data_IF_468914851048
#
_entry.id   IF_468914851048
#
_cell.length_a   1.000
_cell.length_b   1.000
_cell.length_c   1.000
_cell.angle_alpha   90.00
_cell.angle_beta   90.00
_cell.angle_gamma   90.00
#
_symmetry.space_group_name_H-M   'P 1'
#
loop_
_entity.id
_entity.type
_entity.pdbx_description
1 polymer ?
#
# COMPACT_ATOMS: atom_id res chain seq x y z
N UNK A 1 -68.73 25.14 8.50
CA UNK A 1 -67.48 26.32 8.63
C UNK A 1 -66.29 25.12 8.44
N UNK A 2 -65.88 24.73 7.34
CA UNK A 2 -64.74 23.87 7.71
C UNK A 2 -63.58 24.37 7.60
N UNK A 3 -62.36 24.24 8.63
CA UNK A 3 -61.61 24.48 9.14
C UNK A 3 -59.67 23.62 8.24
N UNK A 4 -59.72 24.18 6.99
CA UNK A 4 -58.11 23.69 6.54
C UNK A 4 -57.56 24.24 6.82
N UNK A 5 -56.76 23.34 7.78
CA UNK A 5 -55.50 23.17 8.22
C UNK A 5 -54.14 22.82 7.43
N UNK A 6 -53.53 23.69 7.00
CA UNK A 6 -52.75 23.81 5.81
C UNK A 6 -51.42 23.14 6.82
N UNK A 7 -50.78 22.25 6.42
CA UNK A 7 -49.34 21.35 6.81
C UNK A 7 -48.30 22.24 6.07
N UNK A 8 -48.00 22.89 6.54
CA UNK A 8 -46.23 23.60 6.13
C UNK A 8 -45.65 22.16 6.40
N UNK A 9 -44.70 21.49 5.40
CA UNK A 9 -43.66 20.82 5.81
C UNK A 9 -42.29 21.25 5.95
N UNK A 10 -42.27 21.04 7.27
CA UNK A 10 -40.67 21.92 7.64
C UNK A 10 -39.70 20.94 7.00
N UNK A 11 -38.61 21.29 5.99
CA UNK A 11 -37.81 20.79 5.18
C UNK A 11 -36.61 21.01 6.33
N UNK A 12 -35.96 19.91 6.81
CA UNK A 12 -34.82 19.89 8.09
C UNK A 12 -33.66 19.68 6.80
N UNK A 13 -33.05 20.96 6.74
CA UNK A 13 -31.79 21.07 6.22
C UNK A 13 -30.79 20.43 6.90
N UNK A 14 -30.38 19.57 6.86
CA UNK A 14 -29.33 18.78 7.48
C UNK A 14 -27.89 19.25 6.92
N UNK A 15 -27.11 20.25 8.20
CA UNK A 15 -26.17 20.91 7.91
C UNK A 15 -25.40 19.85 7.83
N UNK A 16 -24.66 18.69 6.71
CA UNK A 16 -23.70 18.27 6.43
C UNK A 16 -22.16 19.04 7.27
N UNK A 17 -22.14 18.91 8.57
CA UNK A 17 -20.95 19.39 8.93
C UNK A 17 -19.64 18.13 8.00
N UNK A 18 -18.33 18.68 8.02
CA UNK A 18 -17.55 18.00 7.35
C UNK A 18 -17.14 17.57 8.11
N UNK A 19 -16.73 16.16 8.65
CA UNK A 19 -16.35 15.35 9.29
C UNK A 19 -14.73 16.37 9.61
N UNK A 20 -13.95 16.43 11.18
CA UNK A 20 -12.56 17.25 10.70
C UNK A 20 -11.45 16.12 10.50
N UNK A 21 -10.82 16.61 10.37
CA UNK A 21 -9.71 15.66 9.47
C UNK A 21 -9.12 14.84 10.68
N UNK A 22 -8.77 13.31 11.34
CA UNK A 22 -8.31 12.91 12.08
C UNK A 22 -6.89 13.26 12.61
N UNK A 23 -6.94 13.27 13.73
CA UNK A 23 -5.61 13.34 13.99
C UNK A 23 -4.70 11.83 14.73
N UNK A 24 -4.07 11.27 13.70
CA UNK A 24 -3.01 10.52 13.85
C UNK A 24 -2.22 10.56 15.02
N UNK A 25 -2.38 9.25 15.74
CA UNK A 25 -0.94 8.70 16.73
C UNK A 25 -0.95 7.41 16.10
N UNK A 26 0.83 7.21 16.52
CA UNK A 26 1.44 5.62 15.68
C UNK A 26 1.33 5.36 17.42
N UNK A 27 0.52 4.57 17.87
CA UNK A 27 0.41 3.41 19.20
C UNK A 27 1.51 2.52 19.24
N UNK A 28 2.50 2.13 20.20
CA UNK A 28 3.69 1.25 19.70
C UNK A 28 3.00 -0.03 20.41
N UNK A 29 3.10 -0.73 19.51
CA UNK A 29 2.75 -2.44 19.63
C UNK A 29 4.24 -3.64 20.31
N UNK A 30 5.23 -3.30 19.17
CA UNK A 30 6.05 -3.96 19.57
C UNK A 30 7.37 -3.09 19.27
N UNK A 31 8.17 -2.67 20.53
CA UNK A 31 9.24 -1.33 20.58
C UNK A 31 10.63 -2.11 20.11
N UNK A 32 11.03 -3.50 20.31
CA UNK A 32 12.39 -4.43 20.07
C UNK A 32 11.50 -5.56 19.71
N UNK A 33 13.26 -6.26 19.39
CA UNK A 33 13.11 -7.55 18.73
C UNK A 33 12.84 -7.99 17.13
N UNK A 34 12.36 -6.90 16.90
CA UNK A 34 12.39 -6.87 15.42
C UNK A 34 13.85 -6.01 14.30
N UNK A 35 14.34 -6.87 13.57
CA UNK A 35 15.73 -5.94 13.07
C UNK A 35 15.39 -5.35 11.52
N UNK A 36 15.37 -4.35 11.07
CA UNK A 36 14.84 -3.74 10.06
C UNK A 36 13.91 -3.74 9.26
N UNK A 37 12.84 -4.14 9.84
CA UNK A 37 11.56 -5.00 8.96
C UNK A 37 11.07 -3.74 7.92
N UNK A 38 10.95 -4.22 7.30
CA UNK A 38 10.03 -3.43 6.00
C UNK A 38 8.70 -3.68 5.40
N UNK A 39 8.07 -4.68 5.76
CA UNK A 39 6.49 -4.84 5.04
C UNK A 39 6.10 -5.65 6.67
N UNK A 40 4.66 -5.25 6.39
CA UNK A 40 3.93 -6.12 7.27
C UNK A 40 2.23 -6.70 6.82
N UNK A 41 1.70 -7.66 7.09
CA UNK A 41 0.72 -8.42 6.12
C UNK A 41 -0.03 -9.25 7.34
N UNK A 42 -1.17 -9.81 6.83
CA UNK A 42 -2.04 -10.71 7.54
C UNK A 42 -2.37 -12.07 6.48
N UNK A 43 -2.58 -12.91 7.16
CA UNK A 43 -2.40 -14.13 6.17
C UNK A 43 -3.94 -14.30 5.47
N UNK A 44 -4.78 -13.80 6.15
CA UNK A 44 -6.79 -13.48 5.81
C UNK A 44 -6.75 -15.32 6.30
N UNK A 45 -6.11 -15.53 7.10
CA UNK A 45 -6.56 -17.26 7.67
C UNK A 45 -7.31 -17.11 9.39
N UNK A 46 -8.50 -16.05 9.50
CA UNK A 46 -9.27 -15.95 10.72
C UNK A 46 -8.20 -15.72 11.90
N UNK A 47 -6.25 -15.63 11.74
CA UNK A 47 -5.39 -16.08 13.48
C UNK A 47 -5.38 -14.73 13.48
N UNK A 48 -5.74 -13.29 12.73
CA UNK A 48 -5.19 -12.36 13.22
C UNK A 48 -3.74 -12.00 13.55
N UNK A 49 -3.02 -13.08 12.87
CA UNK A 49 -1.35 -12.70 13.02
C UNK A 49 -0.79 -11.86 11.97
N UNK A 50 -0.06 -10.70 12.20
CA UNK A 50 0.79 -9.95 11.65
C UNK A 50 1.89 -10.69 11.45
N UNK A 51 2.69 -10.97 10.02
CA UNK A 51 3.76 -10.92 9.56
C UNK A 51 4.59 -10.41 9.19
N UNK A 52 5.82 -9.92 9.66
CA UNK A 52 6.22 -8.84 9.83
C UNK A 52 7.83 -9.25 8.99
N UNK A 53 8.22 -8.78 7.78
CA UNK A 53 9.43 -9.07 6.87
C UNK A 53 10.29 -7.97 7.66
N UNK A 54 11.39 -9.02 7.74
CA UNK A 54 12.98 -8.23 8.19
C UNK A 54 14.10 -7.90 6.62
N UNK A 55 14.49 -7.45 6.39
CA UNK A 55 15.21 -6.91 4.90
C UNK A 55 16.20 -8.10 4.98
N UNK A 56 16.74 -8.71 6.49
CA UNK A 56 17.72 -9.71 6.21
C UNK A 56 17.37 -11.05 6.13
N UNK A 57 16.04 -11.15 5.32
CA UNK A 57 15.97 -12.49 5.05
C UNK A 57 14.65 -13.40 6.09
N UNK A 58 14.42 -12.45 7.07
CA UNK A 58 13.54 -13.05 8.17
C UNK A 58 11.83 -12.52 8.22
N UNK A 59 11.22 -13.49 8.25
CA UNK A 59 9.99 -13.11 8.46
C UNK A 59 8.88 -13.45 9.90
N UNK A 60 9.29 -12.51 10.76
CA UNK A 60 8.54 -12.68 12.40
C UNK A 60 6.93 -13.06 12.47
N UNK A 61 6.16 -13.11 13.39
CA UNK A 61 5.14 -13.64 13.91
C UNK A 61 4.88 -12.47 14.59
N UNK A 62 3.52 -11.42 15.14
CA UNK A 62 3.22 -10.57 16.51
C UNK A 62 1.71 -10.91 16.05
N UNK A 63 1.19 -11.61 17.30
CA UNK A 63 0.21 -12.01 17.41
C UNK A 63 -0.50 -11.81 18.95
N UNK A 64 -1.71 -11.15 19.20
CA UNK A 64 -2.23 -10.31 20.40
C UNK A 64 -1.53 -9.43 20.97
N UNK A 65 -0.75 -8.47 19.49
CA UNK A 65 -0.03 -7.68 20.54
C UNK A 65 1.73 -7.98 20.54
N UNK A 66 1.70 -9.42 20.66
CA UNK A 66 3.18 -9.55 21.16
C UNK A 66 4.23 -10.17 19.96
N UNK A 67 5.20 -9.79 20.04
CA UNK A 67 6.12 -10.58 19.24
C UNK A 67 6.50 -12.23 19.80
N UNK A 68 5.97 -13.25 18.63
CA UNK A 68 6.27 -14.55 18.80
C UNK A 68 7.94 -14.63 18.94
N UNK A 69 8.15 -16.05 19.92
CA UNK A 69 9.53 -16.44 19.61
C UNK A 69 9.67 -17.28 18.14
N UNK A 70 11.26 -17.13 17.76
CA UNK A 70 11.50 -17.78 16.54
C UNK A 70 11.25 -16.70 15.07
N UNK A 71 11.15 -17.41 14.08
CA UNK A 71 11.43 -17.53 12.94
C UNK A 71 9.85 -17.74 12.19
N UNK A 72 9.11 -17.51 11.15
CA UNK A 72 8.24 -17.51 10.58
C UNK A 72 8.56 -18.30 9.47
N UNK A 73 9.56 -17.50 8.70
CA UNK A 73 10.19 -17.82 7.12
C UNK A 73 12.26 -17.86 7.85
N UNK A 74 12.89 -17.74 7.38
CA UNK A 74 14.65 -17.70 7.90
C UNK A 74 15.11 -17.86 6.67
N UNK A 75 15.39 -17.27 5.35
CA UNK A 75 16.00 -17.23 4.39
C UNK A 75 17.67 -16.87 4.11
N UNK A 76 18.01 -15.91 5.10
CA UNK A 76 19.18 -15.16 5.26
C UNK A 76 20.49 -15.54 3.93
N UNK A 77 20.78 -16.71 3.87
CA UNK A 77 21.34 -17.17 2.76
C UNK A 77 21.49 -17.25 1.16
N UNK A 78 19.62 -16.82 1.12
CA UNK A 78 19.09 -16.63 -0.17
C UNK A 78 19.28 -15.46 -0.72
N UNK A 79 19.44 -14.79 0.31
CA UNK A 79 19.30 -12.83 -0.02
C UNK A 79 20.51 -12.74 -0.53
N UNK A 80 20.87 -11.44 -0.98
CA UNK A 80 21.75 -10.20 -1.24
C UNK A 80 21.12 -9.33 -0.13
N UNK A 81 22.31 -8.49 0.43
CA UNK A 81 21.99 -7.66 1.23
C UNK A 81 22.88 -6.34 0.88
N UNK A 82 22.04 -5.22 1.86
CA UNK A 82 23.45 -3.64 1.78
C UNK A 82 21.81 -2.68 0.99
N UNK A 83 22.02 -1.57 1.11
CA UNK A 83 20.92 -0.49 0.47
C UNK A 83 19.61 -0.84 0.67
N UNK A 84 18.93 -1.07 -0.37
CA UNK A 84 17.31 -1.28 -0.46
C UNK A 84 17.49 -3.10 -0.72
N UNK A 85 18.74 -3.95 -1.34
CA UNK A 85 18.48 -5.04 -1.03
C UNK A 85 18.24 -5.99 0.13
N UNK A 86 17.64 -6.95 0.09
CA UNK A 86 16.90 -8.09 1.12
C UNK A 86 15.59 -8.72 1.11
N UNK A 87 14.80 -9.48 1.50
CA UNK A 87 13.69 -9.79 1.69
C UNK A 87 12.80 -9.03 1.80
N UNK A 88 11.99 -8.23 1.10
CA UNK A 88 11.36 -7.26 0.55
C UNK A 88 9.59 -7.16 1.28
N UNK A 89 9.01 -8.36 0.65
CA UNK A 89 7.87 -8.65 1.14
C UNK A 89 7.46 -9.86 0.99
N UNK A 90 6.00 -10.37 1.77
CA UNK A 90 5.55 -11.71 1.66
C UNK A 90 4.09 -11.39 1.39
N UNK A 91 3.36 -12.42 0.62
CA UNK A 91 2.00 -12.85 0.37
C UNK A 91 1.30 -13.78 0.78
N UNK A 92 0.20 -14.09 1.22
CA UNK A 92 -0.38 -14.95 1.09
C UNK A 92 -1.34 -15.50 0.32
N UNK A 93 -1.32 -16.56 -0.36
CA UNK A 93 -2.47 -17.08 -1.29
C UNK A 93 -3.85 -16.73 -0.94
N UNK A 94 -4.90 -16.24 -1.95
CA UNK A 94 -6.07 -16.61 -1.45
C UNK A 94 -6.87 -17.34 -0.63
N UNK A 95 -6.41 -18.40 -1.28
CA UNK A 95 -6.97 -20.07 -0.71
C UNK A 95 -5.63 -20.48 0.15
N UNK A 96 -4.95 -19.74 1.21
CA UNK A 96 -4.30 -19.83 2.12
C UNK A 96 -4.44 -21.23 3.07
N UNK A 97 -5.17 -20.69 3.62
CA UNK A 97 -5.89 -22.12 4.35
C UNK A 97 -6.37 -23.33 4.05
N UNK A 98 -6.19 -23.60 2.60
CA UNK A 98 -6.10 -24.80 2.10
C UNK A 98 -5.45 -25.31 1.41
N UNK A 99 -4.28 -24.48 0.67
CA UNK A 99 -2.79 -25.00 0.42
C UNK A 99 -1.64 -24.36 0.99
N UNK A 100 -2.15 -23.90 2.14
CA UNK A 100 -0.66 -23.08 2.61
C UNK A 100 0.21 -22.44 2.17
N UNK A 101 0.22 -22.14 0.80
CA UNK A 101 0.68 -21.28 -0.09
C UNK A 101 0.72 -19.47 0.16
N UNK A 102 2.50 -19.42 0.39
CA UNK A 102 2.41 -18.06 0.16
C UNK A 102 3.52 -17.21 -0.47
N UNK A 103 4.10 -16.53 -0.88
CA UNK A 103 4.75 -15.74 -1.55
C UNK A 103 5.70 -15.09 -1.12
N UNK A 104 7.10 -14.67 -1.46
CA UNK A 104 8.31 -13.64 -0.86
C UNK A 104 8.95 -13.11 -2.32
N UNK A 105 9.15 -11.73 -1.97
CA UNK A 105 9.65 -11.44 -2.88
C UNK A 105 11.18 -10.76 -2.51
N UNK A 106 12.53 -10.95 -2.64
CA UNK A 106 13.75 -10.87 -2.64
C UNK A 106 14.27 -10.76 -3.95
N UNK A 107 15.90 -9.81 -3.29
CA UNK A 107 16.77 -9.91 -4.37
C UNK A 107 18.04 -11.15 -4.07
N UNK A 108 17.95 -12.08 -4.68
CA UNK A 108 18.72 -13.38 -4.45
C UNK A 108 20.28 -12.89 -4.61
N UNK A 109 21.19 -13.77 -4.10
CA UNK A 109 22.85 -13.61 -3.81
C UNK A 109 23.22 -13.08 -5.11
N UNK A 110 22.73 -13.33 -6.41
CA UNK A 110 23.07 -12.57 -7.61
C UNK A 110 22.89 -10.98 -7.76
N UNK A 111 21.82 -10.74 -7.00
CA UNK A 111 21.32 -8.89 -7.23
C UNK A 111 20.02 -9.33 -7.79
N UNK A 112 19.50 -10.22 -8.48
CA UNK A 112 18.26 -10.20 -9.01
C UNK A 112 17.25 -9.60 -8.58
N UNK A 113 16.17 -9.66 -8.34
CA UNK A 113 14.66 -9.61 -7.90
C UNK A 113 13.99 -11.01 -8.61
N UNK A 114 13.35 -11.72 -7.05
CA UNK A 114 12.88 -12.94 -7.25
C UNK A 114 11.87 -12.93 -6.46
N UNK A 115 11.05 -13.68 -7.09
CA UNK A 115 9.38 -14.06 -6.13
C UNK A 115 9.57 -16.19 -6.16
N UNK A 116 9.40 -16.25 -4.79
CA UNK A 116 9.73 -17.40 -4.56
C UNK A 116 8.10 -18.24 -3.83
N UNK A 117 7.83 -19.23 -4.12
CA UNK A 117 6.57 -19.83 -3.64
C UNK A 117 6.77 -20.36 -2.33
N UNK A 118 6.52 -20.79 -0.92
CA UNK A 118 6.91 -21.42 -0.24
C UNK A 118 5.26 -22.32 0.46
N UNK A 119 5.52 -22.86 1.43
CA UNK A 119 4.74 -23.53 2.31
C UNK A 119 4.81 -23.30 3.47
N UNK A 120 3.67 -23.07 4.34
CA UNK A 120 3.91 -23.46 5.66
C UNK A 120 3.42 -24.64 6.31
N UNK A 121 4.54 -25.38 7.34
CA UNK A 121 4.57 -26.97 7.69
C UNK A 121 3.09 -27.09 8.25
N UNK A 122 2.88 -27.87 7.88
CA UNK A 122 1.37 -28.61 7.96
C UNK A 122 0.93 -28.92 9.28
N UNK A 123 2.02 -29.03 10.33
CA UNK A 123 1.60 -29.71 11.62
C UNK A 123 1.93 -27.88 12.58
N UNK A 124 2.18 -26.75 12.27
CA UNK A 124 2.80 -25.59 12.82
C UNK A 124 2.22 -24.27 11.86
N UNK A 125 1.53 -23.62 12.12
CA UNK A 125 0.79 -22.51 11.42
C UNK A 125 2.12 -21.21 11.60
N UNK A 126 2.81 -21.63 12.62
CA UNK A 126 3.95 -20.30 13.21
C UNK A 126 5.29 -20.76 12.13
N UNK A 127 5.58 -21.91 11.35
CA UNK A 127 6.72 -21.97 10.53
C UNK A 127 6.18 -22.48 9.34
N UNK A 128 7.17 -21.78 8.34
CA UNK A 128 7.76 -22.17 6.93
C UNK A 128 8.05 -23.50 6.96
N UNK A 129 7.82 -24.07 5.87
CA UNK A 129 8.73 -25.56 5.55
C UNK A 129 9.34 -24.67 4.28
N UNK A 130 10.68 -24.24 4.62
CA UNK A 130 11.92 -23.84 3.75
C UNK A 130 11.83 -24.88 2.57
N UNK A 131 12.04 -26.16 2.60
CA UNK A 131 12.55 -26.69 1.69
C UNK A 131 11.64 -26.97 0.61
N UNK A 132 10.52 -26.76 0.33
CA UNK A 132 9.35 -26.14 -0.68
C UNK A 132 9.37 -25.03 -1.63
N UNK A 133 10.61 -24.55 -1.46
CA UNK A 133 10.76 -23.45 -2.47
C UNK A 133 10.66 -23.40 -3.63
N UNK A 134 10.07 -23.18 -4.36
CA UNK A 134 9.67 -23.23 -6.02
C UNK A 134 9.63 -21.58 -6.29
N UNK A 135 10.47 -21.34 -7.08
CA UNK A 135 11.53 -20.12 -7.98
C UNK A 135 10.35 -19.67 -8.73
N UNK A 136 9.32 -19.04 -8.61
CA UNK A 136 8.02 -18.69 -10.09
C UNK A 136 8.81 -17.43 -10.81
N UNK A 137 9.52 -16.78 -10.50
CA UNK A 137 10.15 -15.52 -11.55
C UNK A 137 11.65 -15.08 -10.63
N UNK A 138 12.35 -15.53 -11.96
CA UNK A 138 13.63 -13.96 -11.71
C UNK A 138 13.83 -13.20 -12.77
N UNK A 139 14.01 -11.60 -12.16
CA UNK A 139 14.53 -10.78 -13.11
C UNK A 139 15.73 -10.18 -12.91
N UNK A 140 16.32 -10.35 -13.82
CA UNK A 140 17.97 -9.64 -14.06
C UNK A 140 18.10 -8.38 -13.52
N UNK A 141 18.56 -8.54 -12.71
CA UNK A 141 18.78 -6.81 -11.73
C UNK A 141 20.24 -6.59 -11.16
N UNK A 142 21.11 -6.81 -11.98
CA UNK A 142 22.62 -7.24 -11.10
C UNK A 142 23.45 -6.09 -11.17
N UNK A 143 22.88 -4.71 -11.98
CA UNK A 143 23.64 -3.94 -12.65
C UNK A 143 24.12 -3.02 -10.93
N UNK A 144 22.86 -2.22 -10.29
CA UNK A 144 22.42 -1.67 -9.04
C UNK A 144 22.09 -1.94 -7.97
N UNK A 145 22.36 -1.65 -6.96
CA UNK A 145 21.41 -2.34 -5.34
C UNK A 145 20.15 -1.49 -5.20
N UNK A 146 20.26 -0.68 -5.88
CA UNK A 146 18.69 0.66 -5.59
C UNK A 146 17.71 -0.01 -6.20
N UNK A 147 16.50 0.29 -6.02
CA UNK A 147 15.15 0.80 -6.96
C UNK A 147 14.91 -0.26 -7.31
N UNK A 148 14.58 -1.32 -6.30
CA UNK A 148 14.59 -2.82 -6.06
C UNK A 148 12.43 -3.10 -6.41
N UNK A 149 12.11 -1.87 -5.54
CA UNK A 149 10.73 -2.20 -5.96
C UNK A 149 10.09 -2.99 -4.82
N UNK A 150 9.38 -3.69 -4.71
CA UNK A 150 9.45 -5.24 -4.26
C UNK A 150 7.74 -5.42 -3.22
N UNK A 151 7.05 -5.00 -3.13
CA UNK A 151 5.84 -5.26 -2.49
C UNK A 151 4.98 -5.90 -3.33
N UNK A 152 5.01 -7.06 -2.79
CA UNK A 152 3.60 -8.35 -3.60
C UNK A 152 2.16 -8.16 -2.65
N UNK A 153 1.08 -7.93 -3.18
CA UNK A 153 -0.15 -8.40 -3.45
C UNK A 153 -0.94 -9.26 -3.95
N UNK A 154 -2.34 -10.01 -3.73
CA UNK A 154 -3.10 -10.23 -4.59
C UNK A 154 -4.40 -9.50 -4.90
N UNK A 155 -4.62 -9.45 -5.70
CA UNK A 155 -5.73 -8.75 -6.44
C UNK A 155 -7.22 -9.42 -6.02
N UNK A 156 -8.42 -8.77 -5.99
CA UNK A 156 -9.51 -8.98 -5.90
C UNK A 156 -9.87 -9.95 -7.02
N UNK A 157 -9.07 -10.25 -8.19
CA UNK A 157 -9.18 -11.12 -9.62
C UNK A 157 -8.48 -12.82 -8.87
N UNK A 158 -7.61 -12.56 -7.79
CA UNK A 158 -6.93 -13.66 -7.16
C UNK A 158 -5.64 -13.94 -8.03
N UNK A 159 -5.15 -12.72 -8.73
CA UNK A 159 -3.70 -12.58 -9.48
C UNK A 159 -3.10 -12.24 -8.89
N UNK A 160 -1.96 -12.76 -8.51
CA UNK A 160 -0.48 -11.95 -7.64
C UNK A 160 -0.02 -10.50 -8.52
N UNK A 161 -0.19 -9.61 -7.81
CA UNK A 161 0.54 -8.23 -8.41
C UNK A 161 1.81 -8.02 -7.60
N UNK A 162 2.65 -7.49 -8.50
CA UNK A 162 4.01 -6.43 -7.62
C UNK A 162 4.91 -5.46 -8.58
N UNK A 163 5.02 -5.03 -7.98
CA UNK A 163 6.03 -3.74 -8.36
C UNK A 163 7.42 -3.70 -8.28
N UNK A 164 8.35 -3.16 -9.87
CA UNK A 164 9.62 -3.41 -9.54
C UNK A 164 10.03 -1.99 -10.03
N UNK A 165 11.12 -1.74 -9.26
CA UNK A 165 12.27 -0.56 -9.80
C UNK A 165 12.65 -0.02 -11.20
N UNK A 166 13.11 0.62 -11.22
CA UNK A 166 13.49 1.03 -12.76
C UNK A 166 15.09 0.53 -13.20
N UNK A 167 15.60 -0.43 -12.34
CA UNK A 167 17.01 -1.01 -12.15
C UNK A 167 18.17 -0.12 -11.29
N UNK A 168 17.81 0.95 -10.79
CA UNK A 168 18.58 1.52 -10.10
C UNK A 168 19.40 2.76 -10.57
N UNK A 169 20.87 3.63 -10.03
CA UNK A 169 21.15 4.76 -10.65
C UNK A 169 20.23 5.65 -10.57
N UNK A 170 20.85 7.27 -11.02
CA UNK A 170 19.39 8.33 -11.05
C UNK A 170 19.38 8.13 -12.85
N UNK A 171 18.00 8.46 -12.98
CA UNK A 171 17.35 9.18 -14.18
C UNK A 171 17.25 7.97 -15.01
N UNK A 172 17.24 6.51 -14.47
CA UNK A 172 16.81 5.33 -15.33
C UNK A 172 17.90 5.36 -16.46
N UNK A 173 19.06 5.13 -16.36
CA UNK A 173 19.94 4.89 -17.88
C UNK A 173 19.96 4.13 -19.01
N UNK A 174 19.21 3.22 -18.07
CA UNK A 174 18.95 1.99 -19.66
C UNK A 174 17.86 2.22 -19.76
N UNK A 175 16.35 3.20 -19.99
CA UNK A 175 15.50 3.72 -19.49
C UNK A 175 13.85 2.16 -19.81
N UNK A 176 14.74 1.46 -18.35
CA UNK A 176 14.00 0.58 -18.09
C UNK A 176 12.31 0.96 -18.49
N UNK A 177 11.85 1.85 -17.53
CA UNK A 177 10.96 1.85 -17.10
C UNK A 177 9.76 2.38 -18.22
N UNK A 178 10.41 2.88 -19.57
CA UNK A 178 9.76 2.86 -20.67
C UNK A 178 10.10 2.26 -21.49
N UNK A 179 10.70 0.71 -21.59
CA UNK A 179 10.81 -0.03 -22.37
C UNK A 179 9.91 -1.21 -22.05
N UNK A 180 8.99 -1.68 -22.91
CA UNK A 180 8.13 -3.16 -22.94
C UNK A 180 8.74 -4.59 -22.82
N UNK A 181 10.44 -4.53 -23.33
CA UNK A 181 10.90 -5.58 -23.23
C UNK A 181 11.55 -6.00 -21.75
N UNK A 182 11.65 -4.68 -20.97
CA UNK A 182 12.31 -4.91 -19.63
C UNK A 182 10.65 -5.22 -18.11
N UNK A 183 11.07 -6.09 -17.21
CA UNK A 183 10.24 -5.81 -16.39
C UNK A 183 10.56 -5.32 -15.43
N UNK A 184 11.45 -4.27 -15.43
CA UNK A 184 12.21 -3.25 -15.01
C UNK A 184 11.15 -2.01 -14.89
N UNK A 185 10.66 -1.07 -13.85
CA UNK A 185 9.99 0.25 -13.79
C UNK A 185 8.82 0.22 -13.79
N UNK A 186 7.76 -1.01 -13.38
CA UNK A 186 6.85 -1.87 -13.88
C UNK A 186 6.14 -2.01 -13.13
N UNK A 187 4.38 -2.28 -13.35
CA UNK A 187 3.55 -2.83 -12.24
C UNK A 187 3.30 -4.07 -13.26
N UNK A 188 3.67 -5.48 -12.37
CA UNK A 188 3.59 -6.74 -13.09
C UNK A 188 1.98 -7.32 -12.22
N UNK A 189 1.11 -8.31 -13.24
CA UNK A 189 0.29 -9.52 -12.74
C UNK A 189 0.48 -10.30 -13.63
N UNK A 190 0.39 -11.38 -12.56
CA UNK A 190 0.80 -12.85 -13.15
C UNK A 190 -0.38 -13.69 -12.22
N UNK A 191 -0.88 -14.95 -12.95
CA UNK A 191 -1.44 -16.06 -12.24
C UNK A 191 -0.60 -17.39 -12.04
N UNK A 192 -0.80 -17.33 -10.47
CA UNK A 192 0.66 -18.16 -9.53
C UNK A 192 -0.66 -19.85 -9.55
N UNK A 193 -1.31 -19.68 -9.94
CA UNK A 193 -2.53 -20.89 -9.86
C UNK A 193 -1.70 -22.68 -10.49
N UNK A 194 -0.63 -22.17 -11.44
CA UNK A 194 0.07 -23.08 -11.73
C UNK A 194 1.18 -23.89 -11.35
N UNK A 195 0.65 -24.61 -10.06
CA UNK A 195 1.56 -25.46 -9.21
C UNK A 195 2.51 -26.42 -9.10
N UNK A 196 2.50 -26.99 -10.54
CA UNK A 196 2.98 -28.36 -10.90
C UNK A 196 3.89 -28.37 -11.79
N UNK A 197 3.86 -27.45 -13.03
CA UNK A 197 4.78 -27.41 -14.32
C UNK A 197 5.25 -26.13 -14.45
N UNK A 198 6.80 -25.81 -14.03
CA UNK A 198 7.81 -24.72 -15.15
C UNK A 198 6.77 -23.87 -16.43
N UNK A 199 6.54 -23.06 -16.66
CA UNK A 199 6.67 -21.31 -15.96
C UNK A 199 5.51 -21.95 -14.61
N UNK A 200 5.84 -21.33 -13.36
CA UNK A 200 4.91 -21.86 -12.52
C UNK A 200 4.03 -20.26 -12.04
N UNK A 201 3.99 -19.83 -13.39
CA UNK A 201 2.78 -19.30 -13.58
C UNK A 201 1.92 -18.93 -15.05
N UNK A 202 1.21 -18.13 -15.19
CA UNK A 202 0.55 -18.17 -16.36
C UNK A 202 0.12 -16.89 -16.59
N UNK A 203 -0.16 -16.12 -18.01
CA UNK A 203 -0.64 -14.94 -18.08
C UNK A 203 -1.98 -14.85 -18.20
N UNK A 204 -2.20 -14.01 -17.29
CA UNK A 204 -4.17 -13.62 -17.08
C UNK A 204 -4.30 -13.00 -18.42
N UNK A 205 -5.65 -13.11 -19.34
CA UNK A 205 -5.95 -13.15 -20.65
C UNK A 205 -6.08 -12.06 -20.73
N UNK A 206 -6.55 -11.03 -19.75
CA UNK A 206 -7.27 -9.90 -19.52
C UNK A 206 -6.02 -8.35 -19.04
N UNK A 207 -4.83 -9.39 -19.29
CA UNK A 207 -3.54 -8.68 -19.00
C UNK A 207 -3.57 -7.39 -20.43
N UNK A 208 -3.03 -6.10 -20.09
CA UNK A 208 -3.23 -5.11 -20.71
C UNK A 208 -2.32 -4.86 -22.54
N UNK A 209 -1.63 -5.85 -22.52
CA UNK A 209 -0.76 -6.25 -23.13
C UNK A 209 -0.78 -7.45 -24.04
N UNK A 210 -1.46 -8.59 -23.93
CA UNK A 210 -1.30 -9.70 -24.30
C UNK A 210 -1.30 -9.74 -25.58
N UNK A 211 -2.18 -8.76 -26.31
CA UNK A 211 -1.93 -8.44 -28.23
C UNK A 211 -0.79 -7.28 -28.80
N UNK A 212 -0.03 -7.10 -27.93
CA UNK A 212 1.27 -5.91 -28.23
C UNK A 212 2.46 -6.88 -28.60
N UNK A 213 2.83 -7.23 -29.45
CA UNK A 213 4.16 -7.93 -29.80
C UNK A 213 5.30 -7.43 -29.10
N UNK A 214 5.45 -6.34 -28.39
CA UNK A 214 6.42 -5.06 -28.23
C UNK A 214 6.18 -4.98 -26.84
N UNK A 215 5.58 -5.21 -26.14
CA UNK A 215 5.51 -5.35 -24.91
C UNK A 215 5.33 -6.84 -23.92
N UNK A 216 5.78 -7.14 -23.14
CA UNK A 216 5.50 -8.68 -21.88
C UNK A 216 4.63 -8.30 -21.74
N UNK A 217 4.02 -9.52 -21.89
CA UNK A 217 2.47 -10.09 -21.35
C UNK A 217 2.39 -10.05 -19.95
N UNK A 218 3.66 -10.15 -19.14
CA UNK A 218 3.03 -10.04 -17.20
C UNK A 218 3.28 -8.40 -17.22
N UNK A 219 3.21 -7.57 -17.98
CA UNK A 219 3.24 -5.96 -17.38
C UNK A 219 1.74 -5.60 -17.81
N UNK A 220 1.38 -5.08 -16.77
CA UNK A 220 -0.09 -3.79 -15.71
C UNK A 220 -0.07 -2.46 -16.07
N UNK A 221 0.85 -2.34 -15.61
CA UNK A 221 1.55 -0.72 -15.85
C UNK A 221 3.11 -1.00 -16.04
N UNK A 222 3.47 0.62 -16.94
CA UNK A 222 5.00 1.05 -17.27
C UNK A 222 4.89 2.40 -16.78
N UNK A 223 6.62 2.89 -16.77
CA UNK A 223 6.91 4.47 -16.18
C UNK A 223 7.06 3.86 -14.70
N UNK A 224 7.54 3.67 -13.84
CA UNK A 224 7.58 3.87 -12.11
C UNK A 224 9.07 3.55 -11.96
N UNK A 225 9.58 4.54 -11.23
CA UNK A 225 10.94 4.52 -11.09
C UNK A 225 11.62 3.64 -9.77
N UNK A 226 10.90 3.47 -8.47
CA UNK A 226 10.83 2.80 -7.55
C UNK A 226 9.61 2.77 -6.42
N UNK A 227 8.66 2.27 -7.51
CA UNK A 227 7.34 1.64 -6.17
C UNK A 227 7.72 1.44 -5.11
N UNK A 228 7.76 2.07 -4.12
CA UNK A 228 8.55 0.99 -2.85
C UNK A 228 7.17 0.38 -1.91
N UNK A 229 6.21 0.68 -1.46
CA UNK A 229 5.23 0.40 -1.22
C UNK A 229 3.76 1.04 -2.01
N UNK A 230 3.15 0.18 -2.47
CA UNK A 230 1.64 0.31 -3.56
C UNK A 230 0.57 -1.02 -2.42
N UNK A 231 -0.79 -0.13 -2.61
CA UNK A 231 -1.78 -1.56 -1.80
C UNK A 231 -3.27 -1.28 -2.79
N UNK A 232 -3.82 -2.72 -2.44
CA UNK A 232 -5.15 -2.16 -3.34
C UNK A 232 -5.98 -1.48 -1.65
N UNK A 233 -6.85 -0.64 -2.31
CA UNK A 233 -8.02 -0.26 -1.17
C UNK A 233 -9.19 -1.07 -1.54
N UNK A 234 -9.29 -2.06 -0.37
CA UNK A 234 -10.12 -3.27 0.04
C UNK A 234 -11.32 -3.55 0.21
N UNK A 235 -12.06 -1.38 -0.12
CA UNK A 235 -13.39 -1.77 -0.30
C UNK A 235 -13.51 -1.22 -1.89
N UNK A 236 -12.67 -0.55 -2.44
CA UNK A 236 -13.07 0.04 -4.50
C UNK A 236 -12.14 -0.95 -5.25
N UNK A 237 -10.87 -1.69 -4.54
CA UNK A 237 -9.91 -2.62 -5.37
C UNK A 237 -9.22 -0.97 -5.74
N UNK A 238 -9.44 -0.04 -5.40
CA UNK A 238 -8.53 0.76 -6.43
C UNK A 238 -6.87 0.46 -6.27
N UNK A 239 -6.43 1.00 -6.76
CA UNK A 239 -4.41 0.91 -6.77
C UNK A 239 -3.60 2.01 -6.27
N UNK A 240 -3.03 2.25 -5.24
CA UNK A 240 -2.50 3.07 -4.71
C UNK A 240 -1.00 2.83 -4.31
N UNK A 241 0.04 3.67 -5.70
CA UNK A 241 1.26 3.11 -5.45
C UNK A 241 1.94 4.67 -5.20
N UNK A 242 2.80 4.36 -4.57
CA UNK A 242 3.62 5.24 -3.76
C UNK A 242 5.14 4.95 -4.38
N UNK A 243 5.75 6.22 -5.51
CA UNK A 243 6.61 5.83 -6.27
C UNK A 243 7.63 6.94 -5.74
N UNK A 244 9.08 6.28 -5.12
CA UNK A 244 10.09 7.31 -5.02
C UNK A 244 10.70 7.96 -6.17
N UNK A 245 10.20 9.54 -5.93
CA UNK A 245 11.39 10.14 -6.89
C UNK A 245 12.82 10.42 -6.93
N UNK A 246 12.83 11.16 -7.98
CA UNK A 246 14.76 10.73 -8.36
C UNK A 246 15.45 12.23 -7.89
N UNK A 247 14.54 13.47 -7.20
CA UNK A 247 15.78 14.33 -6.74
C UNK A 247 14.34 15.86 -6.46
N UNK A 248 13.47 16.35 -6.95
CA UNK A 248 13.00 16.97 -6.60
C UNK A 248 11.50 17.19 -5.98
N UNK A 249 10.59 15.61 -6.57
CA UNK A 249 9.60 15.33 -6.26
C UNK A 249 9.18 14.21 -5.67
N UNK A 250 8.12 13.54 -4.68
CA UNK A 250 7.86 12.47 -4.05
C UNK A 250 6.31 12.26 -5.00
N UNK A 251 5.78 11.01 -5.49
CA UNK A 251 4.43 10.82 -5.68
C UNK A 251 4.05 9.89 -5.11
N UNK A 252 2.26 9.98 -5.39
CA UNK A 252 1.34 8.88 -5.43
C UNK A 252 0.64 8.61 -6.34
N UNK A 253 0.83 7.80 -7.26
CA UNK A 253 -0.12 7.04 -8.17
C UNK A 253 -1.31 6.81 -7.85
N UNK A 254 -2.59 6.53 -8.48
CA UNK A 254 -3.35 6.04 -8.64
C UNK A 254 -4.24 5.22 -9.73
N UNK A 255 -5.08 4.29 -9.45
CA UNK A 255 -5.64 3.87 -10.72
C UNK A 255 -6.93 2.96 -10.01
N UNK A 256 -8.48 3.29 -11.00
CA UNK A 256 -9.13 2.53 -10.48
C UNK A 256 -8.93 1.26 -11.75
N UNK A 257 -9.53 0.05 -10.38
CA UNK A 257 -9.27 -1.35 -11.28
C UNK A 257 -10.26 -1.23 -12.65
N UNK A 258 -11.41 -0.81 -12.58
CA UNK A 258 -12.65 -0.24 -13.82
C UNK A 258 -11.86 0.19 -15.14
N UNK A 259 -10.19 0.84 -14.42
CA UNK A 259 -9.69 1.11 -15.99
C UNK A 259 -8.90 0.45 -16.83
N UNK A 260 -9.43 0.20 -18.05
CA UNK A 260 -9.18 -1.27 -19.02
C UNK A 260 -8.22 -0.22 -20.04
N UNK A 261 -7.43 -1.47 -20.37
CA UNK A 261 -5.69 -1.59 -20.70
C UNK A 261 -4.60 -1.02 -20.16
N UNK A 262 -3.13 -0.93 -20.36
CA UNK A 262 -2.34 -0.42 -19.92
C UNK A 262 -2.03 1.34 -19.39
N UNK A 263 -1.65 1.56 -18.34
CA UNK A 263 -1.47 2.63 -17.93
C UNK A 263 0.36 2.74 -18.09
N UNK A 264 0.86 4.05 -18.69
CA UNK A 264 2.07 4.02 -18.37
C UNK A 264 2.11 6.07 -17.47
N UNK A 265 2.74 5.80 -16.26
CA UNK A 265 2.85 6.93 -15.30
C UNK A 265 4.05 7.50 -15.39
N UNK A 266 5.04 7.57 -16.61
CA UNK A 266 5.81 8.48 -17.16
C UNK A 266 6.96 8.58 -16.79
N UNK A 267 7.37 7.67 -15.91
CA UNK A 267 9.07 8.06 -15.54
C UNK A 267 9.54 7.03 -16.91
N UNK A 268 10.87 7.73 -16.99
CA UNK A 268 12.14 8.70 -16.79
C UNK A 268 11.14 10.31 -17.41
N UNK A 269 10.71 10.51 -18.15
CA UNK A 269 9.90 11.64 -18.79
C UNK A 269 9.59 12.57 -18.24
N UNK A 270 8.99 12.33 -16.90
CA UNK A 270 8.30 12.99 -15.74
C UNK A 270 8.72 12.66 -14.11
N UNK A 271 8.58 13.44 -13.80
CA UNK A 271 8.97 13.35 -12.17
C UNK A 271 7.85 14.46 -11.33
N UNK A 272 7.03 13.89 -10.96
CA UNK A 272 5.62 14.37 -10.19
C UNK A 272 5.01 14.88 -11.63
N UNK A 273 4.97 15.85 -11.65
CA UNK A 273 4.31 16.59 -12.54
C UNK A 273 5.33 17.64 -13.19
N UNK A 274 6.34 17.67 -13.67
CA UNK A 274 7.52 18.50 -13.98
C UNK A 274 8.35 17.33 -15.12
N UNK A 275 8.50 17.71 -16.32
CA UNK A 275 9.45 16.93 -17.11
C UNK A 275 10.75 16.99 -16.53
N UNK A 276 11.40 15.60 -16.69
CA UNK A 276 12.63 15.32 -16.14
C UNK A 276 13.10 15.09 -17.75
N UNK A 277 13.31 13.78 -17.95
CA UNK A 277 14.38 13.75 -19.22
C UNK A 277 13.33 13.62 -20.22
N UNK A 278 12.64 14.48 -20.78
CA UNK A 278 11.65 14.11 -22.19
C UNK A 278 12.19 13.53 -23.94
N UNK A 279 13.52 13.22 -23.85
CA UNK A 279 13.73 12.76 -24.98
C UNK A 279 13.49 10.98 -25.84
N UNK A 280 12.74 11.60 -26.65
CA UNK A 280 12.34 10.36 -27.00
C UNK A 280 10.74 9.65 -26.55
N UNK A 281 10.47 11.00 -25.35
CA UNK A 281 8.95 10.46 -25.08
C UNK A 281 7.75 10.81 -25.83
N UNK A 282 6.47 10.77 -25.53
CA UNK A 282 5.29 10.84 -25.60
C UNK A 282 5.38 12.14 -24.98
N UNK A 283 4.16 13.22 -25.85
CA UNK A 283 3.36 14.41 -25.10
C UNK A 283 2.66 14.16 -23.65
N UNK A 284 2.99 14.85 -22.45
CA UNK A 284 2.62 14.71 -20.74
C UNK A 284 0.98 14.09 -21.21
N UNK A 285 0.37 14.73 -21.89
CA UNK A 285 -1.18 14.11 -22.06
C UNK A 285 -1.32 12.74 -22.03
N UNK A 286 -0.01 11.63 -22.69
CA UNK A 286 0.01 10.59 -22.78
C UNK A 286 -0.05 9.58 -21.42
N UNK A 287 0.54 9.98 -20.25
CA UNK A 287 0.53 9.70 -19.55
C UNK A 287 -0.30 9.80 -17.94
N UNK A 288 -0.37 9.36 -17.36
CA UNK A 288 -1.31 9.32 -16.05
C UNK A 288 -0.78 10.40 -14.99
N UNK A 289 -0.82 11.50 -15.28
CA UNK A 289 0.13 11.82 -13.59
C UNK A 289 -0.73 11.58 -12.59
N UNK A 290 0.26 11.82 -11.05
CA UNK A 290 0.48 11.43 -9.90
C UNK A 290 -0.80 12.33 -9.49
N UNK A 291 -1.68 11.69 -8.34
CA UNK A 291 -2.78 12.35 -7.71
C UNK A 291 -2.28 13.13 -6.74
N UNK A 292 -1.26 12.86 -6.03
CA UNK A 292 -0.25 14.09 -5.30
C UNK A 292 0.99 14.00 -5.09
N UNK A 293 1.47 14.99 -5.04
CA UNK A 293 3.22 15.19 -5.44
C UNK A 293 3.56 16.00 -3.99
N UNK A 294 4.98 15.95 -3.81
CA UNK A 294 5.45 17.12 -2.12
C UNK A 294 6.91 16.63 -3.13
N UNK A 295 7.46 18.35 -2.16
CA UNK A 295 8.90 18.38 -2.96
C UNK A 295 9.92 17.90 -1.71
N UNK A 296 11.25 17.64 -1.97
CA UNK A 296 12.18 17.54 -1.85
C UNK A 296 12.66 18.58 -0.84
N UNK A 297 11.99 18.50 0.49
CA UNK A 297 12.34 19.41 1.40
C UNK A 297 11.89 18.95 3.08
N UNK A 298 12.28 19.22 3.91
CA UNK A 298 11.85 18.54 5.19
C UNK A 298 10.65 19.01 5.70
N UNK A 299 10.37 20.47 5.77
CA UNK A 299 9.28 21.31 6.31
C UNK A 299 7.93 20.94 5.59
N UNK A 300 8.00 21.02 4.22
CA UNK A 300 6.63 20.48 3.31
C UNK A 300 6.62 19.34 3.01
N UNK A 301 7.14 18.62 2.77
CA UNK A 301 8.09 17.81 1.99
C UNK A 301 8.66 16.68 2.74
N UNK A 302 9.50 16.06 1.91
CA UNK A 302 10.48 14.98 2.35
C UNK A 302 11.18 13.97 1.48
N UNK A 303 11.92 13.54 1.23
CA UNK A 303 13.10 12.99 0.26
C UNK A 303 12.74 11.57 -0.60
N UNK A 304 11.90 10.70 0.52
CA UNK A 304 11.50 9.43 0.38
C UNK A 304 10.34 8.55 0.98
N UNK A 305 9.14 8.95 -0.24
CA UNK A 305 7.94 7.96 -0.05
C UNK A 305 7.83 7.21 0.60
N UNK A 306 7.23 6.23 1.76
CA UNK A 306 6.83 5.38 1.88
C UNK A 306 5.83 4.48 1.06
N UNK A 307 4.67 5.02 1.11
CA UNK A 307 3.53 4.50 0.92
C UNK A 307 2.31 4.49 1.60
N UNK A 308 1.46 4.06 1.87
CA UNK A 308 0.53 3.80 2.55
C UNK A 308 -1.09 2.57 1.97
N UNK A 309 -1.78 2.56 2.96
CA UNK A 309 -3.47 2.19 2.76
C UNK A 309 -4.04 3.37 3.08
N UNK A 310 -5.44 2.58 2.52
CA UNK A 310 -6.66 3.56 2.62
C UNK A 310 -7.41 2.49 4.01
N UNK A 311 -7.43 3.17 5.08
CA UNK A 311 -8.20 3.04 6.01
C UNK A 311 -9.61 2.45 6.03
N UNK A 312 -9.77 1.13 6.37
CA UNK A 312 -11.21 0.40 6.50
C UNK A 312 -11.68 -0.38 7.46
N UNK A 313 -10.49 -0.28 8.33
CA UNK A 313 -11.23 -0.89 9.93
C UNK A 313 -12.28 0.11 10.62
N UNK A 314 -13.09 -0.28 11.28
CA UNK A 314 -14.36 0.49 11.72
C UNK A 314 -14.02 0.92 13.22
N UNK A 315 -12.95 0.91 14.15
CA UNK A 315 -12.41 0.79 14.63
C UNK A 315 -12.29 2.63 14.76
N UNK A 316 -11.82 2.97 14.00
CA UNK A 316 -11.60 4.49 13.95
C UNK A 316 -12.76 5.13 13.14
N UNK A 317 -14.00 5.48 12.58
CA UNK A 317 -14.75 6.26 11.79
C UNK A 317 -14.10 7.31 11.05
N UNK A 318 -13.15 7.86 11.92
CA UNK A 318 -12.49 8.85 11.42
C UNK A 318 -11.95 9.14 10.59
N UNK A 319 -11.05 8.19 10.02
CA UNK A 319 -9.99 7.58 9.46
C UNK A 319 -10.53 6.91 8.05
N UNK A 320 -11.58 5.96 8.16
CA UNK A 320 -12.08 5.73 6.77
C UNK A 320 -12.14 6.58 5.57
N UNK A 321 -11.87 5.93 4.79
CA UNK A 321 -11.56 6.23 3.10
C UNK A 321 -10.42 7.44 2.95
N UNK A 322 -9.50 7.37 4.02
CA UNK A 322 -8.40 8.18 4.10
C UNK A 322 -7.37 7.25 3.39
N UNK A 323 -6.71 7.80 2.41
CA UNK A 323 -5.55 6.82 2.02
C UNK A 323 -4.24 7.74 3.36
N UNK A 324 -3.56 6.79 4.15
CA UNK A 324 -2.53 7.27 5.05
C UNK A 324 -0.87 6.81 4.56
N UNK A 325 -0.15 7.61 4.13
CA UNK A 325 1.20 7.56 3.87
C UNK A 325 2.30 8.12 4.52
N UNK A 326 3.31 7.83 4.32
CA UNK A 326 4.57 8.70 5.12
C UNK A 326 5.71 9.15 4.24
N UNK A 327 6.24 9.94 4.43
CA UNK A 327 8.03 9.65 4.13
C UNK A 327 9.26 9.36 5.33
N UNK A 328 9.79 8.33 4.50
CA UNK A 328 10.80 7.97 5.68
C UNK A 328 11.61 8.48 6.28
N UNK A 329 12.11 9.63 5.53
CA UNK A 329 13.49 10.96 5.41
C UNK A 329 12.52 11.62 6.60
N UNK A 330 11.92 12.24 6.20
CA UNK A 330 11.24 13.30 7.08
C UNK A 330 10.64 13.06 8.16
N UNK A 331 9.56 11.82 7.89
CA UNK A 331 8.73 11.51 8.86
C UNK A 331 7.26 12.43 8.85
N UNK A 332 7.17 13.30 7.93
CA UNK A 332 5.98 13.32 7.23
C UNK A 332 4.55 12.40 7.07
N UNK A 333 3.81 12.92 7.08
CA UNK A 333 2.43 11.50 7.36
C UNK A 333 1.75 12.37 6.73
N UNK A 334 0.99 11.99 5.11
CA UNK A 334 -0.10 12.68 4.57
C UNK A 334 -1.82 12.09 4.86
N UNK A 335 -2.72 12.43 4.85
CA UNK A 335 -3.73 12.00 4.86
C UNK A 335 -4.58 12.41 3.62
N UNK A 336 -5.08 11.54 2.30
CA UNK A 336 -5.59 11.77 1.42
C UNK A 336 -6.92 11.15 1.14
N UNK A 337 -7.66 11.90 0.80
CA UNK A 337 -9.27 11.25 0.87
C UNK A 337 -10.06 12.10 -0.60
N UNK A 338 -10.62 11.73 -1.38
CA UNK A 338 -11.24 12.20 -2.88
C UNK A 338 -12.12 12.95 -1.87
N UNK A 339 -12.28 14.38 -3.14
CA UNK A 339 -12.99 15.32 -2.27
C UNK A 339 -14.20 15.06 -2.75
N UNK A 340 -14.78 13.97 -3.86
CA UNK A 340 -16.14 13.99 -4.50
C UNK A 340 -16.47 14.99 -5.67
N UNK A 341 -15.24 15.41 -5.96
CA UNK A 341 -15.67 16.50 -7.24
C UNK A 341 -14.40 16.00 -8.23
N UNK A 342 -13.73 14.88 -8.33
CA UNK A 342 -12.74 14.67 -9.32
C UNK A 342 -11.29 14.54 -8.96
N UNK A 343 -10.99 15.43 -8.03
CA UNK A 343 -10.05 15.77 -7.02
C UNK A 343 -9.59 15.33 -5.62
N UNK A 344 -8.56 15.54 -4.97
CA UNK A 344 -7.86 15.30 -3.55
C UNK A 344 -7.86 15.99 -2.51
N UNK A 345 -8.41 16.16 -1.84
CA UNK A 345 -7.81 16.59 -0.44
C UNK A 345 -6.47 16.02 0.08
N UNK A 346 -5.60 16.57 0.43
CA UNK A 346 -4.67 16.39 1.53
C UNK A 346 -4.59 17.25 2.18
N UNK A 347 -4.12 16.38 3.79
CA UNK A 347 -3.58 16.89 4.80
C UNK A 347 -2.27 16.64 5.73
N UNK A 348 -0.92 17.22 5.46
CA UNK A 348 -0.06 16.65 6.47
C UNK A 348 -0.29 16.89 7.60
N UNK A 349 0.78 15.44 8.70
CA UNK A 349 0.74 15.47 9.78
C UNK A 349 2.44 15.50 10.29
N UNK A 350 3.08 16.21 10.91
CA UNK A 350 4.29 16.16 11.57
C UNK A 350 4.25 15.53 12.87
N UNK A 351 5.59 15.35 13.40
CA UNK A 351 6.08 14.56 14.67
C UNK A 351 5.09 13.08 14.96
N UNK A 352 5.31 12.21 14.08
CA UNK A 352 4.97 11.37 14.26
C UNK A 352 6.36 10.61 14.12
N UNK A 353 6.17 9.00 14.52
CA UNK A 353 8.09 8.59 14.04
C UNK A 353 8.31 8.64 12.94
N UNK A 354 9.61 8.44 12.92
CA UNK A 354 10.29 8.89 11.47
C UNK A 354 10.81 7.33 11.08
N UNK A 355 11.35 6.96 9.99
CA UNK A 355 11.73 5.96 9.55
C UNK A 355 10.53 5.17 9.24
N UNK A 356 9.38 5.53 8.62
CA UNK A 356 8.89 4.56 8.08
C UNK A 356 8.95 4.26 7.24
N UNK A 357 8.54 2.74 6.91
CA UNK A 357 9.61 1.66 6.29
C UNK A 357 8.17 1.13 5.06
N UNK A 358 7.26 0.98 6.04
CA UNK A 358 6.30 0.13 5.82
C UNK A 358 4.85 0.19 6.31
N UNK A 359 3.92 0.05 6.14
CA UNK A 359 2.34 -0.10 6.25
C UNK A 359 2.06 -1.30 5.70
N UNK A 360 0.85 -1.81 7.06
CA UNK A 360 0.20 -2.86 6.63
C UNK A 360 -1.48 -3.10 7.14
N UNK A 361 -2.39 -3.77 6.74
CA UNK A 361 -3.74 -3.92 7.51
C UNK A 361 -3.48 -5.49 8.21
N UNK A 362 -4.39 -5.25 9.38
CA UNK A 362 -4.71 -6.51 9.45
C UNK A 362 -5.71 -7.19 9.12
N UNK A 363 -6.40 -8.23 9.27
CA UNK A 363 -7.56 -9.13 8.90
C UNK A 363 -9.14 -7.96 9.28
N UNK A 364 -8.94 -7.19 10.78
CA UNK A 364 -10.19 -6.24 10.77
C UNK A 364 -10.05 -4.84 10.01
N UNK A 365 -9.07 -4.92 9.21
CA UNK A 365 -8.72 -3.66 8.03
C UNK A 365 -8.05 -2.84 9.84
N UNK A 366 -7.85 -2.87 10.38
CA UNK A 366 -6.96 -2.00 11.41
C UNK A 366 -5.60 -1.96 10.71
N UNK A 367 -4.87 -0.44 10.80
CA UNK A 367 -3.82 -0.01 10.16
C UNK A 367 -2.27 -0.32 11.04
N UNK A 368 -1.37 -0.47 10.41
CA UNK A 368 -0.29 -0.65 11.23
C UNK A 368 0.83 -0.19 10.24
N UNK A 369 2.02 0.47 11.54
CA UNK A 369 3.29 1.19 10.54
C UNK A 369 4.02 0.59 11.03
N UNK A 370 5.61 0.46 10.20
CA UNK A 370 6.79 -0.13 10.33
C UNK A 370 7.68 0.74 10.65
N UNK A 371 8.43 1.14 12.03
CA UNK A 371 9.71 1.79 11.49
C UNK A 371 10.92 0.74 11.31
N UNK A 372 11.71 1.45 10.79
CA UNK A 372 13.15 0.48 10.35
C UNK A 372 14.06 0.90 11.39
N UNK A 373 13.69 1.15 12.12
CA UNK A 373 14.81 1.32 13.74
C UNK A 373 13.57 -0.15 14.83
N UNK A 374 13.12 -1.03 13.93
CA UNK A 374 12.33 -1.99 15.04
C UNK A 374 11.61 -2.11 15.90
N UNK A 375 10.37 -1.13 15.34
CA UNK A 375 9.43 -1.04 15.83
C UNK A 375 7.88 -1.04 15.01
N UNK A 376 7.05 -1.64 15.38
CA UNK A 376 5.40 -1.84 15.22
C UNK A 376 4.71 -0.97 15.60
N UNK A 377 3.93 0.04 15.07
CA UNK A 377 2.68 0.74 15.71
C UNK A 377 1.74 0.11 15.12
N UNK A 378 0.36 0.35 15.57
CA UNK A 378 -0.75 0.44 15.43
C UNK A 378 -0.88 2.25 15.00
N UNK A 379 -1.75 2.27 13.44
CA UNK A 379 -2.37 3.52 13.40
C UNK A 379 -3.76 4.11 13.99
N UNK A 380 -3.65 5.15 14.79
CA UNK A 380 -5.18 5.36 16.09
C UNK A 380 -5.56 6.96 15.53
N UNK A 381 -6.31 7.30 15.82
CA UNK A 381 -7.05 8.75 16.02
C UNK A 381 -6.75 9.22 17.61
N UNK A 382 -6.44 9.86 17.79
CA UNK A 382 -6.94 10.52 19.41
C UNK A 382 -8.43 11.10 19.36
N UNK A 383 -8.93 10.07 20.31
CA UNK A 383 -10.16 10.14 20.23
C UNK A 383 -10.73 11.01 21.06
N UNK A 384 -11.42 12.05 20.07
CA UNK A 384 -12.52 13.03 20.61
C UNK A 384 -13.49 11.78 20.50
N UNK A 385 -14.07 11.66 22.32
CA UNK A 385 -14.95 10.62 22.35
C UNK A 385 -15.78 11.11 21.26
N UNK A 386 -16.86 10.03 20.93
CA UNK A 386 -17.86 10.49 19.67
C UNK A 386 -18.91 10.72 20.83
N UNK A 387 -19.66 12.09 21.10
CA UNK A 387 -20.40 12.43 21.77
C UNK A 387 -21.75 11.88 21.34
N UNK A 388 -21.95 10.76 22.72
CA UNK A 388 -22.82 9.88 22.26
C UNK A 388 -24.58 10.78 22.50
N UNK A 389 -25.35 11.26 21.75
CA UNK A 389 -26.44 11.70 21.99
C UNK A 389 -27.39 10.65 22.77
N UNK A 390 -27.59 10.93 24.42
CA UNK A 390 -28.13 10.04 25.19
C UNK A 390 -29.62 10.49 25.07
N UNK A 391 -30.36 11.66 24.87
CA UNK A 391 -31.12 11.95 25.28
C UNK A 391 -31.98 13.56 24.11
N UNK A 392 -32.99 13.47 23.30
CA UNK A 392 -33.24 14.84 23.05
C UNK A 392 -34.25 14.77 22.99
N UNK A 393 -35.24 16.17 24.05
CA UNK A 393 -36.23 16.17 23.89
C UNK A 393 -36.72 17.41 23.49
N UNK A 394 -37.67 17.55 22.64
CA UNK A 394 -38.57 18.78 22.26
C UNK A 394 -39.70 19.35 22.81
N UNK A 395 -39.62 20.63 23.39
CA UNK A 395 -41.13 20.92 24.66
C UNK A 395 -41.23 22.11 24.10
N UNK A 396 -42.77 22.31 23.40
CA UNK A 396 -43.21 23.42 23.29
C UNK A 396 -43.90 24.44 23.92
N UNK A 397 -43.37 25.32 24.40
CA UNK A 397 -43.87 26.57 25.37
C UNK A 397 -44.54 27.46 24.55
N UNK A 398 -44.98 28.60 25.01
CA UNK A 398 -46.27 29.46 24.71
C UNK A 398 -44.83 30.49 24.03
N UNK A 399 -45.08 30.39 22.37
CA UNK A 399 -44.44 30.83 21.51
C UNK A 399 -43.02 30.58 20.82
N UNK A 400 -42.92 29.79 21.29
CA UNK A 400 -41.27 28.75 20.70
C UNK A 400 -41.10 27.21 21.58
N UNK A 401 -40.12 26.39 20.72
CA UNK A 401 -39.80 24.87 21.44
C UNK A 401 -38.39 25.44 21.56
N UNK A 402 -38.64 24.73 22.86
CA UNK A 402 -37.13 24.34 23.51
C UNK A 402 -36.76 23.29 23.18
N UNK A 403 -35.68 23.30 22.81
CA UNK A 403 -34.83 21.40 22.25
C UNK A 403 -33.73 21.33 23.40
N UNK A 404 -33.91 20.02 24.45
CA UNK A 404 -33.25 20.13 25.10
C UNK A 404 -32.12 18.94 24.91
N UNK A 405 -31.30 18.37 24.98
CA UNK A 405 -30.37 17.46 24.46
C UNK A 405 -29.11 16.90 25.25
N UNK A 406 -28.58 15.83 25.72
CA UNK A 406 -27.99 15.34 26.87
C UNK A 406 -27.07 14.76 25.87
N UNK A 407 -25.78 14.39 26.53
CA UNK A 407 -24.81 13.94 25.53
C UNK A 407 -23.93 12.98 26.82
N UNK A 408 -23.38 11.91 26.60
CA UNK A 408 -22.11 10.81 27.68
C UNK A 408 -20.70 11.37 27.13
#
# INVERSE_FOLDING_TARGET
>A
MVLLISAVPFLFSASIFAQPVPVLVYSPVVTSGLSSPVDVVNAGDGSNRLFVVQQGGQVRIVSGGALLPGNFLDIPDSISGGGERGLLSIAFHPNYESNRYFFVYYTNTAGDLRITRFQTQAGNPNAADESTGVVILTIPHPTYSNHNGGKLNFGADGHLYFATGDGGSGGDPDNNSQNGNSLLGKMIRINVDNFTTPPYYTIPADNPYVTNPSVRDEIFAMGLRNPWRWSFDKQTNDMWIADVGQGAWEEVNFRTLATSGGINYGWRCYEGNAAYNTSGCLPQSSYIAPIFVYPHNSATGGFSITGGHVYRGSEYAAMVGYYICADYVSGNTWLIKSNGAGGWNTTQQNGLPGNISGFGEAENSDLYALSRNGSLYKVITSTVLPVTLLDLKATSLNGYNEISWRTA
#
